data_IF_634632685259
#
_entry.id   IF_634632685259
#
_cell.length_a   1.000
_cell.length_b   1.000
_cell.length_c   1.000
_cell.angle_alpha   90.00
_cell.angle_beta   90.00
_cell.angle_gamma   90.00
#
_symmetry.space_group_name_H-M   'P 1'
#
loop_
_entity.id
_entity.type
_entity.pdbx_description
1 polymer ?
#
# COMPACT_ATOMS: atom_id res chain seq x y z
N UNK A 1 2.54 -8.71 23.70
CA UNK A 1 2.86 -7.32 23.77
C UNK A 1 1.31 -7.25 24.32
N UNK A 2 0.67 -6.80 23.66
CA UNK A 2 -0.79 -6.59 24.46
C UNK A 2 -1.45 -8.11 25.23
N UNK A 3 -2.17 -8.42 26.14
CA UNK A 3 -2.62 -9.38 27.00
C UNK A 3 -4.05 -8.94 27.61
N UNK A 4 -4.31 -7.71 27.61
CA UNK A 4 -5.97 -7.74 27.88
C UNK A 4 -5.98 -6.42 26.59
N UNK A 5 -7.23 -6.14 26.79
CA UNK A 5 -8.16 -5.31 26.07
C UNK A 5 -9.44 -4.53 25.96
N UNK A 6 -9.36 -3.16 26.38
CA UNK A 6 -10.33 -1.87 27.17
C UNK A 6 -11.65 -2.47 25.92
N UNK A 7 -13.12 -2.96 26.75
CA UNK A 7 -14.15 -3.13 25.64
C UNK A 7 -15.59 -2.76 26.43
N UNK A 8 -16.24 -2.13 25.78
CA UNK A 8 -17.38 -1.30 26.77
C UNK A 8 -16.83 -0.45 28.05
N UNK A 9 -15.53 0.15 28.11
CA UNK A 9 -15.15 0.53 29.24
C UNK A 9 -14.82 -0.01 30.28
N UNK A 10 -14.95 -1.68 30.49
CA UNK A 10 -13.94 -2.38 31.45
C UNK A 10 -12.55 -2.76 31.08
N UNK A 11 -12.26 -3.62 31.44
CA UNK A 11 -10.23 -4.09 30.79
C UNK A 11 -10.82 -5.70 30.92
N UNK A 12 -10.79 -6.30 29.78
CA UNK A 12 -10.86 -7.54 29.89
C UNK A 12 -9.74 -8.48 29.07
N UNK A 13 -9.61 -9.74 29.58
CA UNK A 13 -8.26 -10.68 28.90
C UNK A 13 -8.07 -10.74 27.31
N UNK A 14 -7.47 -10.57 26.74
CA UNK A 14 -7.51 -10.72 25.25
C UNK A 14 -7.05 -12.10 24.89
N UNK A 15 -8.82 -12.72 25.01
CA UNK A 15 -8.97 -14.01 24.46
C UNK A 15 -9.20 -14.46 23.11
N UNK A 16 -9.10 -15.55 22.80
CA UNK A 16 -9.43 -16.02 20.96
C UNK A 16 -10.77 -15.16 20.78
N UNK A 17 -11.96 -14.73 21.39
CA UNK A 17 -13.28 -14.46 20.96
C UNK A 17 -12.62 -12.91 21.16
N UNK A 18 -12.04 -12.42 21.59
CA UNK A 18 -11.44 -11.12 21.49
C UNK A 18 -10.32 -10.30 20.11
N UNK A 19 -9.52 -11.70 20.22
CA UNK A 19 -8.40 -11.38 19.03
C UNK A 19 -9.27 -11.82 17.85
N UNK A 20 -9.99 -12.61 17.35
CA UNK A 20 -11.20 -12.71 16.55
C UNK A 20 -12.11 -11.81 16.20
N UNK A 21 -12.05 -10.81 16.95
CA UNK A 21 -13.15 -9.53 16.51
C UNK A 21 -12.25 -8.37 16.49
N UNK A 22 -10.61 -8.67 17.10
CA UNK A 22 -10.20 -7.58 16.59
C UNK A 22 -9.57 -7.39 15.42
N UNK A 23 -8.76 -8.87 14.82
CA UNK A 23 -8.75 -9.39 13.08
C UNK A 23 -9.47 -9.02 12.50
N UNK A 24 -10.94 -9.16 12.55
CA UNK A 24 -12.08 -8.82 12.02
C UNK A 24 -12.32 -7.29 11.71
N UNK A 25 -12.13 -6.24 12.61
CA UNK A 25 -12.03 -4.94 12.58
C UNK A 25 -10.87 -4.44 11.93
N UNK A 26 -9.76 -5.20 12.17
CA UNK A 26 -8.47 -4.28 11.67
C UNK A 26 -8.49 -4.95 10.15
N UNK A 27 -8.78 -6.34 9.83
CA UNK A 27 -9.09 -6.63 8.08
C UNK A 27 -10.16 -5.77 7.18
N UNK A 28 -11.16 -4.93 8.50
CA UNK A 28 -12.04 -4.74 7.51
C UNK A 28 -11.73 -2.98 7.05
N UNK A 29 -10.92 -2.45 8.00
CA UNK A 29 -10.40 -1.03 7.90
C UNK A 29 -8.61 -1.19 6.95
N UNK A 30 -8.39 -2.12 6.98
CA UNK A 30 -7.34 -2.30 5.95
C UNK A 30 -8.22 -3.01 3.91
N UNK A 31 -9.17 -3.32 4.32
CA UNK A 31 -10.11 -3.93 2.95
C UNK A 31 -10.27 -2.09 2.75
N UNK A 32 -11.00 -1.09 3.43
CA UNK A 32 -11.20 0.14 3.40
C UNK A 32 -10.28 1.02 2.68
N UNK A 33 -8.49 0.67 3.00
CA UNK A 33 -7.24 1.23 2.03
C UNK A 33 -6.70 2.30 3.45
N UNK A 34 -7.31 1.61 4.37
CA UNK A 34 -6.92 2.94 5.67
C UNK A 34 -5.54 2.10 6.14
N UNK A 35 -4.56 2.68 6.41
CA UNK A 35 -3.10 2.70 7.66
C UNK A 35 -3.86 2.24 8.82
N UNK A 36 -4.22 1.22 9.61
CA UNK A 36 -4.41 0.89 11.02
C UNK A 36 -2.98 1.00 11.82
N UNK A 37 -3.50 2.10 12.93
CA UNK A 37 -2.57 2.18 14.19
C UNK A 37 -3.13 1.22 15.27
N UNK A 38 -2.58 0.31 15.89
CA UNK A 38 -3.30 -0.29 17.49
C UNK A 38 -2.67 0.70 17.93
N UNK A 39 -3.69 1.54 19.25
CA UNK A 39 -2.91 2.06 20.14
C UNK A 39 -3.34 0.81 21.47
N UNK A 40 -2.15 1.28 22.68
CA UNK A 40 -2.22 0.35 23.97
C UNK A 40 -1.47 1.06 25.00
N UNK A 41 -2.10 0.72 26.01
CA UNK A 41 -1.19 1.03 27.14
C UNK A 41 -0.86 0.51 28.31
N UNK A 42 -0.25 1.15 29.02
CA UNK A 42 0.04 0.21 30.45
C UNK A 42 0.49 1.04 31.53
N UNK A 43 0.01 0.90 32.64
CA UNK A 43 -0.07 1.64 33.69
C UNK A 43 1.43 1.36 34.30
N UNK A 44 2.40 1.53 34.76
CA UNK A 44 3.69 1.67 35.27
C UNK A 44 4.17 2.31 36.51
N UNK A 45 4.52 1.90 37.74
CA UNK A 45 5.10 3.28 38.36
C UNK A 45 6.03 4.22 38.28
N UNK A 46 6.63 4.99 38.48
CA UNK A 46 7.12 5.89 38.54
C UNK A 46 8.63 5.53 38.76
N UNK A 47 9.58 5.31 37.94
CA UNK A 47 11.08 5.20 37.72
C UNK A 47 11.88 5.62 37.33
N UNK A 48 13.19 5.72 37.85
CA UNK A 48 14.15 6.28 36.83
C UNK A 48 14.32 5.82 35.98
N UNK A 49 14.95 6.11 34.89
CA UNK A 49 15.68 5.59 33.31
C UNK A 49 14.41 5.22 32.58
N UNK A 50 15.16 5.45 31.48
CA UNK A 50 13.91 5.10 29.92
C UNK A 50 13.46 3.69 29.68
N UNK A 51 12.12 3.73 29.16
CA UNK A 51 11.74 2.57 29.05
C UNK A 51 12.32 1.74 27.73
N UNK A 52 11.99 0.49 27.60
CA UNK A 52 12.97 -0.26 26.85
C UNK A 52 11.77 -1.29 26.53
N UNK A 53 12.31 -1.81 25.37
CA UNK A 53 11.45 -2.88 24.46
C UNK A 53 10.82 -3.89 25.43
N UNK A 54 11.87 -4.33 26.51
CA UNK A 54 11.00 -4.99 27.77
C UNK A 54 9.74 -4.96 28.12
N UNK A 55 9.49 -3.53 28.33
CA UNK A 55 8.60 -3.15 29.19
C UNK A 55 7.23 -2.83 28.00
N UNK A 56 7.64 -3.25 26.73
CA UNK A 56 5.70 -3.16 25.56
C UNK A 56 5.35 -4.65 25.62
N UNK A 57 5.43 -5.63 27.12
CA UNK A 57 5.06 -6.63 27.31
C UNK A 57 3.41 -6.05 28.43
N UNK A 58 2.68 -7.09 28.30
CA UNK A 58 1.30 -6.65 28.83
C UNK A 58 0.50 -5.69 28.85
N UNK A 59 0.28 -5.57 27.42
CA UNK A 59 -0.31 -4.14 27.17
C UNK A 59 -1.77 -4.24 27.61
N UNK A 60 -2.96 -3.13 27.61
CA UNK A 60 -3.82 -2.96 27.49
C UNK A 60 -4.18 -2.38 26.26
N UNK A 61 -4.74 -3.22 24.74
CA UNK A 61 -5.31 -2.78 23.82
C UNK A 61 -6.51 -1.51 23.88
N UNK A 62 -6.30 -0.66 23.95
CA UNK A 62 -7.10 0.57 23.92
C UNK A 62 -7.64 0.88 22.35
N UNK A 63 -7.64 0.74 21.48
CA UNK A 63 -8.27 0.45 20.49
C UNK A 63 -7.05 1.27 19.30
N UNK A 64 -7.67 1.58 17.83
CA UNK A 64 -7.05 1.85 16.79
C UNK A 64 -7.47 3.23 16.30
N UNK A 65 -6.03 3.58 15.32
CA UNK A 65 -6.57 4.92 14.97
C UNK A 65 -6.63 4.52 13.57
N UNK A 66 -6.76 4.95 12.68
CA UNK A 66 -7.05 4.57 10.88
C UNK A 66 -7.07 6.08 10.13
N UNK A 67 -5.84 5.80 9.72
CA UNK A 67 -5.44 7.18 8.88
C UNK A 67 -5.87 6.66 7.22
N UNK A 68 -6.69 7.74 6.39
CA UNK A 68 -6.94 7.70 5.02
C UNK A 68 -5.87 8.86 4.22
N UNK A 69 -4.87 8.16 3.81
CA UNK A 69 -4.42 9.45 3.02
C UNK A 69 -5.20 9.08 1.87
N UNK A 70 -5.97 9.69 1.29
CA UNK A 70 -7.19 9.79 0.18
C UNK A 70 -5.99 10.18 -1.39
N UNK A 71 -6.20 9.65 -2.42
CA UNK A 71 -5.59 10.52 -3.82
C UNK A 71 -5.77 11.68 -3.69
N UNK A 72 -4.82 12.52 -4.26
CA UNK A 72 -5.30 13.50 -4.93
C UNK A 72 -6.13 14.30 -6.09
N UNK A 73 -7.43 15.34 -5.22
CA UNK A 73 -8.86 15.49 -6.29
C UNK A 73 -7.46 15.74 -7.26
N UNK A 74 -6.79 15.89 -8.05
CA UNK A 74 -6.36 15.96 -9.38
C UNK A 74 -5.86 15.43 -10.03
N UNK A 75 -5.56 14.03 -9.31
CA UNK A 75 -5.06 12.31 -9.56
C UNK A 75 -6.36 11.96 -10.74
N UNK A 76 -7.52 12.05 -11.01
CA UNK A 76 -8.50 11.30 -11.40
C UNK A 76 -8.42 12.26 -12.93
N UNK A 77 -8.69 13.49 -12.82
CA UNK A 77 -8.78 14.42 -14.01
C UNK A 77 -7.53 13.93 -14.69
N UNK A 78 -6.67 13.71 -14.12
CA UNK A 78 -5.21 13.82 -14.71
C UNK A 78 -4.98 12.24 -15.61
N UNK A 79 -4.86 11.46 -14.57
CA UNK A 79 -5.07 9.91 -15.50
C UNK A 79 -6.22 9.60 -16.97
N UNK A 80 -7.09 10.65 -16.18
CA UNK A 80 -8.48 10.58 -17.95
C UNK A 80 -7.73 11.12 -18.61
N UNK A 81 -6.90 12.35 -18.44
CA UNK A 81 -6.31 13.15 -19.74
C UNK A 81 -5.05 12.29 -20.44
N UNK A 82 -4.25 12.06 -19.61
CA UNK A 82 -3.55 10.84 -20.16
C UNK A 82 -3.95 9.54 -20.84
N UNK A 83 -5.34 8.95 -20.43
CA UNK A 83 -6.08 7.57 -21.25
C UNK A 83 -6.45 8.45 -22.35
N UNK A 84 -7.26 9.65 -22.37
CA UNK A 84 -7.70 10.21 -23.25
C UNK A 84 -6.22 10.76 -24.29
N UNK A 85 -5.42 11.04 -24.28
CA UNK A 85 -4.25 10.78 -25.01
C UNK A 85 -3.98 9.64 -25.58
N UNK A 86 -4.53 8.66 -25.62
CA UNK A 86 -3.55 7.40 -26.09
C UNK A 86 -2.44 6.69 -24.83
N UNK A 87 -2.54 7.31 -23.38
CA UNK A 87 -1.12 6.99 -22.70
C UNK A 87 -1.89 6.71 -21.72
N UNK A 88 -1.48 4.84 -21.87
CA UNK A 88 -1.42 4.13 -20.83
C UNK A 88 -1.02 3.92 -19.28
N UNK A 89 -1.48 3.74 -18.62
CA UNK A 89 -0.71 4.03 -17.25
C UNK A 89 -0.19 2.88 -16.45
N UNK A 90 0.26 3.03 -15.63
CA UNK A 90 0.82 1.65 -14.76
C UNK A 90 1.20 2.14 -13.26
N UNK A 91 1.03 1.40 -12.53
CA UNK A 91 1.56 1.78 -10.69
C UNK A 91 1.82 0.45 -10.14
N UNK A 92 2.69 1.15 -9.88
CA UNK A 92 4.20 0.19 -9.49
C UNK A 92 4.31 0.67 -7.47
N UNK A 93 3.41 0.15 -6.94
CA UNK A 93 3.64 0.50 -5.64
C UNK A 93 4.52 -0.97 -4.47
N UNK A 94 5.06 -0.11 -3.38
CA UNK A 94 4.80 -0.92 -2.13
C UNK A 94 4.25 -1.33 -1.22
N UNK A 95 3.13 -0.85 -1.49
CA UNK A 95 1.53 -1.46 -1.10
C UNK A 95 0.70 -2.54 -0.90
N UNK A 96 -0.24 -2.63 -0.31
CA UNK A 96 -0.88 -4.08 -0.04
C UNK A 96 -1.62 -4.24 -1.65
N UNK A 97 -2.03 -5.03 -2.27
CA UNK A 97 -2.63 -5.09 -3.39
C UNK A 97 -4.37 -4.65 -3.00
N UNK A 98 -4.95 -4.99 -1.61
CA UNK A 98 -6.32 -4.66 -1.06
C UNK A 98 -5.54 -2.53 -1.40
N UNK A 99 -4.89 -2.66 -0.45
CA UNK A 99 -5.05 -0.86 -0.65
C UNK A 99 -4.63 0.03 -2.05
N UNK A 100 -3.91 -0.67 -2.71
CA UNK A 100 -3.66 -0.47 -4.38
C UNK A 100 -4.82 -0.56 -5.15
N UNK A 101 -5.51 -1.49 -4.89
CA UNK A 101 -6.68 -1.49 -5.81
C UNK A 101 -7.90 -0.74 -5.82
N UNK A 102 -8.35 -0.45 -4.16
CA UNK A 102 -8.66 0.42 -3.88
C UNK A 102 -8.72 1.99 -4.97
N UNK A 103 -7.56 1.99 -4.44
CA UNK A 103 -7.00 3.56 -5.06
C UNK A 103 -7.07 3.71 -6.42
N UNK A 104 -6.76 2.72 -7.33
CA UNK A 104 -6.97 2.57 -8.34
C UNK A 104 -8.81 2.64 -8.77
N UNK A 105 -9.07 2.18 -7.95
CA UNK A 105 -10.84 2.49 -8.05
C UNK A 105 -11.14 3.90 -7.88
N UNK A 106 -11.12 4.59 -6.82
CA UNK A 106 -10.87 5.93 -6.56
C UNK A 106 -10.77 6.87 -7.39
N UNK A 107 -9.24 6.44 -8.45
CA UNK A 107 -8.83 7.51 -9.52
C UNK A 107 -9.84 7.22 -10.21
N UNK A 108 -10.32 6.00 -10.67
CA UNK A 108 -11.09 5.65 -12.02
C UNK A 108 -10.27 5.20 -12.87
N UNK A 109 -9.32 4.44 -12.28
CA UNK A 109 -8.62 3.53 -13.16
C UNK A 109 -8.84 2.18 -12.70
N UNK A 110 -8.81 1.44 -13.89
CA UNK A 110 -8.79 -0.07 -13.62
C UNK A 110 -7.81 -0.41 -13.69
N UNK A 111 -7.68 -1.63 -12.44
CA UNK A 111 -6.38 -2.07 -11.90
C UNK A 111 -6.05 -3.43 -12.76
N UNK A 112 -7.18 -4.20 -12.91
CA UNK A 112 -7.27 -5.21 -13.65
C UNK A 112 -6.59 -6.89 -12.91
N UNK A 113 -5.81 -7.82 -13.42
CA UNK A 113 -4.78 -8.64 -12.83
C UNK A 113 -3.65 -8.01 -11.81
N UNK A 114 -3.89 -8.10 -10.10
CA UNK A 114 -2.87 -7.43 -9.76
C UNK A 114 -1.74 -8.67 -9.37
N UNK A 115 -0.38 -7.58 -9.59
CA UNK A 115 1.08 -8.62 -10.08
C UNK A 115 1.69 -8.22 -8.48
N UNK A 116 1.90 -9.17 -7.79
CA UNK A 116 2.62 -8.61 -6.37
C UNK A 116 4.52 -9.72 -6.23
N UNK A 117 4.93 -8.28 -5.44
CA UNK A 117 6.46 -8.76 -5.77
C UNK A 117 7.08 -10.01 -5.50
N UNK A 118 6.30 -11.04 -4.80
CA UNK A 118 7.00 -13.00 -4.86
C UNK A 118 6.79 -13.20 -6.15
N UNK A 119 5.76 -12.84 -7.15
CA UNK A 119 5.75 -13.59 -8.89
C UNK A 119 6.59 -13.05 -9.15
N UNK A 120 6.61 -11.83 -9.23
CA UNK A 120 7.83 -11.16 -9.97
C UNK A 120 9.40 -11.87 -9.61
N UNK A 121 9.24 -12.44 -8.69
CA UNK A 121 11.00 -13.48 -8.51
C UNK A 121 10.57 -14.86 -9.08
N UNK A 122 9.75 -15.64 -9.63
CA UNK A 122 10.01 -16.63 -10.25
C UNK A 122 10.13 -16.42 -11.84
N UNK A 123 9.58 -14.98 -11.96
CA UNK A 123 9.64 -14.92 -13.53
C UNK A 123 10.96 -14.84 -14.22
N UNK A 124 11.22 -15.12 -15.13
CA UNK A 124 12.52 -14.59 -16.07
C UNK A 124 11.79 -13.35 -16.87
N UNK A 125 12.65 -12.84 -17.28
CA UNK A 125 12.61 -11.44 -17.76
C UNK A 125 11.89 -11.52 -18.88
N UNK A 126 11.63 -12.35 -19.55
CA UNK A 126 11.14 -12.48 -21.25
C UNK A 126 9.75 -12.49 -20.94
N UNK A 127 9.23 -13.60 -20.03
CA UNK A 127 8.01 -13.46 -18.98
C UNK A 127 7.35 -12.58 -18.55
N UNK A 128 8.40 -12.01 -18.05
CA UNK A 128 7.74 -10.72 -16.59
C UNK A 128 8.02 -9.22 -18.11
N UNK A 129 8.51 -9.48 -19.11
CA UNK A 129 8.20 -8.35 -20.33
C UNK A 129 7.20 -8.68 -20.25
N UNK A 130 6.29 -9.63 -21.04
CA UNK A 130 4.77 -9.77 -21.27
C UNK A 130 3.93 -10.24 -20.17
N UNK A 131 4.35 -10.34 -19.48
CA UNK A 131 3.32 -9.92 -18.33
C UNK A 131 3.08 -8.64 -18.20
N UNK A 132 4.35 -7.20 -17.56
CA UNK A 132 4.37 -5.90 -17.69
C UNK A 132 3.70 -5.11 -18.77
N UNK A 133 3.55 -5.76 -20.26
CA UNK A 133 2.60 -5.32 -21.11
C UNK A 133 1.49 -5.07 -20.46
N UNK A 134 0.52 -6.27 -20.28
CA UNK A 134 -0.70 -6.53 -19.94
C UNK A 134 -0.97 -6.22 -18.67
N UNK A 135 -0.04 -5.92 -17.80
CA UNK A 135 -0.92 -5.41 -15.99
C UNK A 135 -0.49 -3.73 -15.86
N UNK A 136 -1.76 -3.66 -15.45
CA UNK A 136 -2.27 -2.22 -15.21
C UNK A 136 -1.47 -2.12 -13.23
N UNK A 137 -1.46 -2.81 -12.43
CA UNK A 137 -1.15 -2.52 -10.98
C UNK A 137 0.02 -3.64 -10.88
N UNK A 138 1.21 -3.04 -10.22
CA UNK A 138 2.12 -4.05 -9.29
C UNK A 138 1.98 -3.69 -7.62
N UNK A 139 1.68 -4.37 -7.27
CA UNK A 139 1.97 -4.39 -5.59
C UNK A 139 2.94 -5.21 -4.50
N UNK A 140 3.19 -4.36 -3.34
CA UNK A 140 4.13 -5.33 -2.65
C UNK A 140 5.68 -5.08 -3.48
N UNK A 141 6.18 -4.22 -4.71
CA UNK A 141 7.07 -3.92 -4.77
C UNK A 141 8.53 -3.84 -3.84
N UNK A 142 9.51 -4.33 -3.85
CA UNK A 142 10.89 -3.92 -3.65
C UNK A 142 11.32 -3.16 -4.40
N UNK A 143 12.32 -2.03 -4.27
CA UNK A 143 13.00 -1.07 -4.86
C UNK A 143 13.23 -1.97 -6.34
N UNK A 144 14.19 -3.02 -6.26
CA UNK A 144 15.02 -3.22 -7.69
C UNK A 144 13.57 -4.18 -8.18
N UNK A 145 12.02 -4.56 -7.65
CA UNK A 145 11.16 -4.59 -8.44
C UNK A 145 10.83 -3.63 -8.99
N UNK A 146 10.68 -2.81 -9.01
CA UNK A 146 10.25 -1.64 -9.77
C UNK A 146 11.38 -1.32 -10.96
N UNK A 147 13.00 -1.03 -10.64
CA UNK A 147 13.66 -1.29 -11.23
C UNK A 147 13.82 -2.22 -12.92
N UNK A 148 13.63 -3.60 -12.41
CA UNK A 148 13.49 -4.52 -13.09
C UNK A 148 12.24 -4.46 -13.96
N UNK A 149 11.14 -4.21 -13.94
CA UNK A 149 10.05 -3.74 -14.48
C UNK A 149 10.02 -2.45 -15.49
N UNK A 150 10.82 -1.43 -14.90
CA UNK A 150 11.20 -0.16 -15.49
C UNK A 150 12.38 -0.37 -16.51
N UNK A 151 12.83 -1.29 -16.28
CA UNK A 151 14.04 -1.64 -17.61
C UNK A 151 13.43 -2.31 -18.59
N UNK A 152 12.67 -3.62 -18.09
CA UNK A 152 12.24 -4.38 -19.01
C UNK A 152 10.87 -3.75 -19.93
N UNK A 153 10.44 -3.04 -19.78
CA UNK A 153 9.65 -1.87 -20.43
C UNK A 153 10.13 -1.00 -21.46
N UNK A 154 11.76 -0.62 -21.08
CA UNK A 154 12.43 0.44 -21.90
C UNK A 154 12.96 -0.31 -22.60
N UNK A 155 13.19 -1.76 -22.36
CA UNK A 155 14.06 -2.83 -23.30
C UNK A 155 13.18 -2.86 -24.60
N UNK A 156 11.75 -3.27 -24.53
CA UNK A 156 11.16 -3.83 -25.70
C UNK A 156 10.62 -2.91 -26.66
N UNK A 157 11.11 -1.70 -26.88
CA UNK A 157 11.38 -0.67 -27.48
C UNK A 157 9.69 0.84 -27.34
N UNK A 158 8.98 0.31 -25.94
CA UNK A 158 8.03 0.93 -25.38
C UNK A 158 8.04 2.67 -25.91
N UNK A 159 9.32 2.97 -26.10
CA UNK A 159 9.06 4.51 -25.86
C UNK A 159 8.11 5.43 -26.42
N UNK A 160 7.41 4.98 -27.84
CA UNK A 160 6.33 5.19 -28.51
C UNK A 160 5.01 5.53 -27.63
N UNK A 161 5.23 4.11 -27.16
CA UNK A 161 4.01 3.98 -26.01
C UNK A 161 4.18 4.98 -24.81
N UNK A 162 3.54 6.65 -24.57
CA UNK A 162 3.77 7.01 -23.62
C UNK A 162 3.13 6.21 -22.69
N UNK A 163 3.85 5.94 -21.16
CA UNK A 163 3.14 5.56 -20.38
C UNK A 163 3.72 6.43 -18.95
N UNK A 164 2.64 6.94 -18.01
CA UNK A 164 2.82 7.35 -17.16
C UNK A 164 2.75 6.40 -16.38
N UNK A 165 4.06 6.38 -15.28
CA UNK A 165 4.56 5.56 -14.25
C UNK A 165 3.98 6.42 -12.78
N UNK A 166 2.91 5.72 -12.55
CA UNK A 166 2.12 6.61 -10.98
C UNK A 166 3.38 5.71 -9.70
N UNK A 167 4.35 6.45 -8.91
CA UNK A 167 5.16 6.02 -7.99
C UNK A 167 4.14 6.68 -7.02
N UNK A 168 3.61 5.67 -6.49
CA UNK A 168 3.08 5.44 -5.03
C UNK A 168 4.56 5.48 -3.88
N UNK A 169 4.55 6.56 -3.46
CA UNK A 169 4.84 6.79 -2.40
C UNK A 169 3.78 6.56 -0.87
N UNK A 170 4.03 5.75 1.43
CA UNK A 170 4.22 5.65 2.38
C UNK A 170 4.96 6.92 3.46
N UNK A 171 4.05 6.96 4.10
CA UNK A 171 3.87 8.24 4.34
C UNK A 171 4.64 9.95 4.63
N UNK A 172 4.31 10.84 4.41
CA UNK A 172 2.54 10.94 3.89
C UNK A 172 2.51 10.93 2.11
N UNK A 173 1.56 10.56 1.75
CA UNK A 173 1.29 9.75 1.07
C UNK A 173 0.65 10.16 -0.15
N UNK A 174 1.39 12.01 -0.67
CA UNK A 174 0.79 12.51 -1.98
C UNK A 174 0.95 11.83 -3.11
N UNK A 175 -0.13 11.47 -3.45
CA UNK A 175 0.35 10.83 -4.95
C UNK A 175 0.80 11.65 -6.26
N UNK A 176 1.79 11.55 -6.14
CA UNK A 176 2.95 12.29 -6.89
C UNK A 176 2.80 11.42 -8.68
N UNK A 177 1.89 11.86 -9.37
CA UNK A 177 1.87 11.34 -11.07
C UNK A 177 3.83 12.18 -10.89
N UNK A 178 4.43 11.22 -10.86
CA UNK A 178 5.67 11.81 -11.98
C UNK A 178 6.19 11.24 -13.14
N UNK A 179 4.83 11.95 -13.83
CA UNK A 179 4.96 11.79 -15.02
C UNK A 179 6.31 11.80 -15.86
N UNK A 180 6.49 10.75 -16.15
CA UNK A 180 8.13 10.55 -16.76
C UNK A 180 7.65 10.81 -18.52
N UNK A 181 7.55 11.59 -18.61
CA UNK A 181 7.12 12.37 -20.37
C UNK A 181 8.71 12.29 -20.27
N UNK A 182 9.44 11.83 -20.58
CA UNK A 182 10.91 11.66 -21.17
C UNK A 182 10.67 11.93 -22.74
N UNK A 183 10.06 13.26 -23.12
CA UNK A 183 10.05 13.88 -24.84
C UNK A 183 11.39 13.76 -25.46
N UNK A 184 11.70 12.60 -25.93
CA UNK A 184 13.04 12.80 -26.62
C UNK A 184 13.58 14.09 -27.13
N UNK A 185 14.52 14.63 -26.87
CA UNK A 185 15.31 15.57 -27.79
C UNK A 185 16.99 14.73 -27.92
#
# INVERSE_FOLDING_TARGET
MCSQVRHNGEIVPLDDIMLRKIKRVTDTLNRQGLRVVAVATKYLPAREGDYQRADESDLILEGYIAFLDPPKETTAPALKALKASGITVKILTGDSELVAAKVCHEVGLDAGEVVIGSDIETLSDDELANLAQRTTLFARLTPMHKERIVTLLKREGMWLALWAMVLMMRPPYALRISAFLWTAR
#
